data_IF_107543276832
#
_entry.id   IF_107543276832
#
_cell.length_a   1.000
_cell.length_b   1.000
_cell.length_c   1.000
_cell.angle_alpha   90.00
_cell.angle_beta   90.00
_cell.angle_gamma   90.00
#
_symmetry.space_group_name_H-M   'P 1'
#
loop_
_entity.id
_entity.type
_entity.pdbx_description
1 polymer ?
#
# COMPACT_ATOMS: atom_id res chain seq x y z
N UNK A 1 -3.47 -14.14 19.46
CA UNK A 1 -2.25 -13.54 19.55
C UNK A 1 -2.56 -12.08 19.01
N UNK A 2 -2.33 -11.12 19.72
CA UNK A 2 -2.17 -9.77 19.13
C UNK A 2 -1.16 -8.53 19.69
N UNK A 3 -0.43 -7.85 18.91
CA UNK A 3 1.62 -7.58 19.16
C UNK A 3 0.98 -5.72 19.16
N UNK A 4 1.08 -5.20 20.19
CA UNK A 4 1.26 -3.99 19.92
C UNK A 4 2.78 -3.33 18.66
N UNK A 5 2.55 -2.17 18.19
CA UNK A 5 3.40 -2.05 17.15
C UNK A 5 5.03 -1.82 17.51
N UNK A 6 5.32 -1.02 19.10
CA UNK A 6 6.74 -1.65 19.40
C UNK A 6 7.02 -3.26 20.21
N UNK A 7 6.18 -4.38 19.92
CA UNK A 7 6.47 -5.35 20.63
C UNK A 7 6.62 -5.83 21.59
N UNK A 8 6.05 -4.43 22.50
CA UNK A 8 5.88 -4.60 24.03
C UNK A 8 5.26 -5.00 24.82
N UNK A 9 3.72 -5.09 24.26
CA UNK A 9 2.63 -5.09 24.57
C UNK A 9 2.25 -6.32 23.65
N UNK A 10 1.28 -7.35 24.41
CA UNK A 10 0.56 -8.35 23.53
C UNK A 10 -0.79 -8.56 24.87
N UNK A 11 -1.75 -9.10 23.60
CA UNK A 11 -3.08 -9.12 24.11
C UNK A 11 -3.25 -10.86 24.12
N UNK A 12 -3.70 -11.78 23.99
CA UNK A 12 -4.39 -13.62 23.85
C UNK A 12 -5.26 -13.90 24.70
N UNK A 13 -6.26 -14.48 23.94
CA UNK A 13 -7.36 -15.32 24.71
C UNK A 13 -6.75 -16.72 24.68
N UNK A 14 -7.28 -17.35 26.07
CA UNK A 14 -7.12 -18.40 26.04
C UNK A 14 -8.51 -18.99 26.70
N UNK A 15 -8.70 -19.86 25.96
CA UNK A 15 -9.51 -20.84 26.36
C UNK A 15 -9.31 -21.69 27.99
N UNK A 16 -11.28 -21.75 28.71
CA UNK A 16 -11.25 -22.35 30.01
C UNK A 16 -10.97 -23.94 29.64
N UNK A 17 -10.90 -24.37 28.71
CA UNK A 17 -11.35 -26.04 28.52
C UNK A 17 -10.46 -26.04 27.02
N UNK A 18 -9.49 -27.07 27.48
CA UNK A 18 -8.26 -27.52 26.16
C UNK A 18 -9.33 -28.17 25.42
N UNK A 19 -10.03 -28.75 25.50
CA UNK A 19 -11.13 -29.47 24.52
C UNK A 19 -12.11 -28.93 23.30
N UNK A 20 -11.66 -27.80 23.07
CA UNK A 20 -11.79 -27.60 21.70
C UNK A 20 -13.57 -27.46 21.07
N UNK A 21 -14.05 -27.39 21.70
CA UNK A 21 -15.67 -27.68 21.39
C UNK A 21 -16.77 -26.20 21.56
N UNK A 22 -16.62 -25.54 22.50
CA UNK A 22 -17.19 -23.69 22.93
C UNK A 22 -16.28 -23.15 22.68
N UNK A 23 -16.03 -22.39 21.41
CA UNK A 23 -15.42 -21.19 20.82
C UNK A 23 -16.25 -20.18 21.73
N UNK A 24 -16.93 -20.26 23.08
CA UNK A 24 -17.59 -19.13 23.28
C UNK A 24 -17.58 -19.12 25.07
N UNK A 25 -16.65 -20.04 25.24
CA UNK A 25 -15.52 -19.88 27.02
C UNK A 25 -14.45 -19.64 27.01
N UNK A 26 -14.07 -18.30 27.20
CA UNK A 26 -12.49 -17.88 26.50
C UNK A 26 -12.43 -16.55 27.38
N UNK A 27 -11.02 -16.23 28.03
CA UNK A 27 -10.65 -15.02 28.77
C UNK A 27 -9.60 -14.53 27.69
N UNK A 28 -9.84 -13.22 28.02
CA UNK A 28 -8.80 -12.59 27.58
C UNK A 28 -7.66 -11.80 28.62
N UNK A 29 -6.63 -11.69 28.09
CA UNK A 29 -5.41 -11.37 29.08
C UNK A 29 -4.25 -10.58 28.21
N UNK A 30 -3.78 -9.54 29.16
CA UNK A 30 -2.80 -8.53 28.60
C UNK A 30 -1.33 -8.44 28.95
N UNK A 31 -0.53 -8.15 28.49
CA UNK A 31 0.81 -8.58 28.78
C UNK A 31 1.23 -6.97 28.47
N UNK A 32 1.91 -6.24 29.40
CA UNK A 32 2.64 -4.79 29.00
C UNK A 32 3.94 -4.67 29.88
N UNK A 33 5.12 -4.76 28.57
CA UNK A 33 6.34 -4.66 28.96
C UNK A 33 7.01 -5.71 29.37
N UNK A 34 6.75 -7.02 28.90
CA UNK A 34 7.22 -8.08 29.75
C UNK A 34 6.74 -8.65 30.72
N UNK A 35 5.83 -7.51 31.60
CA UNK A 35 5.54 -8.33 32.94
C UNK A 35 4.02 -9.24 32.93
N UNK A 36 3.88 -9.47 34.29
CA UNK A 36 2.84 -10.62 34.10
C UNK A 36 1.35 -10.40 33.45
N UNK A 37 0.93 -11.60 33.31
CA UNK A 37 -0.19 -11.43 31.93
C UNK A 37 -1.55 -10.46 33.30
N UNK A 38 -2.14 -9.56 32.81
CA UNK A 38 -3.26 -9.25 33.29
C UNK A 38 -4.60 -9.22 32.95
N UNK A 39 -5.61 -9.87 33.72
CA UNK A 39 -6.87 -9.93 32.89
C UNK A 39 -7.91 -8.64 32.22
N UNK A 40 -8.18 -9.06 31.57
CA UNK A 40 -8.89 -8.33 30.52
C UNK A 40 -10.41 -8.36 30.61
N UNK A 41 -11.06 -9.79 30.19
CA UNK A 41 -12.38 -9.72 30.36
C UNK A 41 -12.54 -11.17 30.00
N UNK A 42 -13.77 -11.68 30.10
CA UNK A 42 -14.44 -12.87 29.45
C UNK A 42 -15.00 -12.62 28.20
N UNK A 43 -14.92 -13.33 27.29
CA UNK A 43 -15.70 -13.05 26.06
C UNK A 43 -15.09 -12.29 25.54
N UNK A 44 -14.13 -11.15 25.74
CA UNK A 44 -13.31 -10.39 25.12
C UNK A 44 -12.24 -10.40 24.06
N UNK A 45 -12.19 -9.98 23.05
CA UNK A 45 -11.20 -10.49 21.74
C UNK A 45 -10.69 -9.19 21.34
N UNK A 46 -9.56 -8.86 21.71
CA UNK A 46 -8.58 -8.08 21.15
C UNK A 46 -8.36 -8.40 19.96
N UNK A 47 -8.37 -7.10 19.01
CA UNK A 47 -8.27 -7.19 17.55
C UNK A 47 -7.26 -6.04 16.91
N UNK A 48 -6.81 -5.16 18.28
CA UNK A 48 -5.92 -4.19 17.68
C UNK A 48 -5.62 -3.54 18.78
N UNK A 49 -4.64 -3.20 19.19
CA UNK A 49 -3.82 -2.31 20.60
C UNK A 49 -2.91 -1.39 20.03
N UNK A 50 -2.58 -0.49 21.20
CA UNK A 50 -1.46 0.40 20.85
C UNK A 50 -0.64 0.00 21.47
N UNK A 51 0.78 1.06 21.35
CA UNK A 51 1.49 0.47 22.04
C UNK A 51 1.22 1.13 23.76
N UNK A 52 1.86 0.29 24.98
CA UNK A 52 1.42 0.32 26.07
C UNK A 52 -0.10 -0.04 26.36
N UNK A 53 -0.68 -0.59 25.26
CA UNK A 53 -2.50 -0.72 25.44
C UNK A 53 -2.95 0.78 26.26
N UNK A 54 -2.32 2.08 25.42
CA UNK A 54 -3.16 3.36 25.69
C UNK A 54 -4.51 3.21 24.66
N UNK A 55 -4.67 2.54 24.02
CA UNK A 55 -6.01 2.19 23.02
C UNK A 55 -5.65 0.68 22.88
N UNK A 56 -7.20 0.24 23.13
CA UNK A 56 -7.38 -1.05 22.94
C UNK A 56 -8.77 -1.44 22.05
N UNK A 57 -8.50 -2.22 21.16
CA UNK A 57 -9.82 -2.00 19.83
C UNK A 57 -10.22 -3.82 20.16
N UNK A 58 -11.76 -4.16 20.75
CA UNK A 58 -11.86 -5.53 20.96
C UNK A 58 -13.27 -5.87 20.57
N UNK A 59 -14.02 -6.95 20.67
CA UNK A 59 -14.88 -7.09 20.45
C UNK A 59 -15.50 -8.07 21.54
N UNK A 60 -16.82 -7.57 22.26
CA UNK A 60 -17.39 -8.16 23.46
C UNK A 60 -18.47 -9.62 22.55
N UNK A 61 -18.27 -10.78 22.81
CA UNK A 61 -18.79 -12.10 22.17
C UNK A 61 -20.17 -11.96 23.27
N UNK A 62 -21.61 -11.86 22.70
CA UNK A 62 -22.55 -11.93 23.45
C UNK A 62 -23.06 -13.40 22.47
N UNK A 63 -24.41 -14.36 23.37
CA UNK A 63 -24.55 -15.40 22.69
C UNK A 63 -24.84 -15.12 21.15
N UNK A 64 -25.69 -14.38 20.72
CA UNK A 64 -25.68 -14.24 19.12
C UNK A 64 -25.45 -13.08 18.53
N UNK A 65 -24.10 -12.35 18.96
CA UNK A 65 -23.62 -10.92 18.65
C UNK A 65 -22.16 -10.37 19.13
N UNK A 66 -21.21 -9.91 18.19
CA UNK A 66 -20.33 -9.99 18.50
C UNK A 66 -19.91 -7.69 18.21
N UNK A 67 -20.35 -7.19 19.45
CA UNK A 67 -19.75 -6.02 19.80
C UNK A 67 -18.71 -5.16 19.76
N UNK A 68 -18.76 -4.77 18.80
CA UNK A 68 -17.08 -3.67 19.08
C UNK A 68 -17.28 -2.65 20.02
N UNK A 69 -16.16 -2.29 20.57
CA UNK A 69 -15.03 -1.12 21.39
C UNK A 69 -14.07 -0.77 20.96
N UNK A 70 -14.13 0.39 21.40
CA UNK A 70 -12.56 0.68 21.38
C UNK A 70 -12.94 1.31 22.80
N UNK A 71 -11.43 1.22 23.59
CA UNK A 71 -11.02 1.36 24.97
C UNK A 71 -10.17 2.23 25.19
N UNK A 72 -10.29 3.79 25.73
CA UNK A 72 -9.39 4.47 26.50
C UNK A 72 -9.14 4.65 27.83
N UNK A 73 -8.06 4.93 28.27
CA UNK A 73 -7.99 5.54 29.86
C UNK A 73 -8.92 4.18 30.84
N UNK A 74 -9.49 3.24 30.57
CA UNK A 74 -9.97 2.41 31.01
C UNK A 74 -11.88 2.60 30.85
N UNK A 75 -12.12 3.70 29.76
CA UNK A 75 -13.24 3.71 29.59
C UNK A 75 -13.53 3.21 27.75
N UNK A 76 -14.80 2.70 28.14
CA UNK A 76 -14.97 1.91 26.65
C UNK A 76 -16.22 2.88 26.05
N UNK A 77 -15.78 3.07 24.70
CA UNK A 77 -16.61 3.72 23.74
C UNK A 77 -17.47 2.88 22.72
N UNK A 78 -18.66 2.49 22.95
CA UNK A 78 -18.91 1.55 21.79
C UNK A 78 -18.96 1.88 20.31
N UNK A 79 -18.65 0.93 19.51
CA UNK A 79 -18.36 1.19 17.86
C UNK A 79 -19.80 0.88 16.82
N UNK A 80 -19.83 -0.21 17.06
CA UNK A 80 -20.97 -1.48 16.42
C UNK A 80 -21.19 -2.47 16.80
N UNK A 81 -22.03 -3.39 16.44
CA UNK A 81 -22.48 -4.60 16.85
C UNK A 81 -22.36 -5.47 15.43
N UNK A 82 -21.69 -4.72 14.18
CA UNK A 82 -21.81 -5.27 12.75
C UNK A 82 -20.87 -4.77 11.90
N UNK A 83 -19.37 -5.44 12.37
CA UNK A 83 -18.18 -4.87 11.98
C UNK A 83 -17.81 -5.53 10.67
N UNK A 84 -17.59 -4.62 9.36
CA UNK A 84 -17.20 -5.59 8.30
C UNK A 84 -15.49 -5.12 8.24
N UNK A 85 -15.18 -4.22 8.02
CA UNK A 85 -13.76 -3.71 7.46
C UNK A 85 -13.20 -2.87 8.80
N UNK A 86 -12.11 -3.15 9.19
CA UNK A 86 -11.02 -2.62 9.92
C UNK A 86 -9.83 -2.46 9.53
N UNK A 87 -9.68 -1.09 9.70
CA UNK A 87 -8.19 -0.61 9.35
C UNK A 87 -7.18 0.40 10.54
N UNK A 88 -6.23 0.37 10.98
CA UNK A 88 -6.20 1.07 12.23
C UNK A 88 -4.79 2.20 11.38
N UNK A 89 -3.98 2.94 12.39
CA UNK A 89 -3.31 3.77 11.71
C UNK A 89 -1.65 3.07 12.61
N UNK A 90 -0.47 3.71 12.22
CA UNK A 90 0.65 2.82 12.15
C UNK A 90 1.08 2.45 13.64
N UNK A 91 0.52 3.22 14.84
CA UNK A 91 0.52 3.20 16.09
C UNK A 91 -1.00 2.54 16.91
N UNK A 92 -2.06 2.33 16.07
CA UNK A 92 -3.37 1.78 16.57
C UNK A 92 -3.78 3.05 17.67
N UNK A 93 -3.58 4.10 17.27
CA UNK A 93 -4.34 5.46 17.83
C UNK A 93 -5.73 5.95 17.24
N UNK A 94 -6.01 5.54 15.98
CA UNK A 94 -6.94 5.61 15.03
C UNK A 94 -7.99 4.38 14.47
N UNK A 95 -8.85 4.11 14.33
CA UNK A 95 -9.31 3.31 13.62
C UNK A 95 -10.72 3.72 12.48
N UNK A 96 -10.23 3.32 11.91
CA UNK A 96 -11.19 3.62 10.35
C UNK A 96 -11.99 1.93 10.56
N UNK A 97 -13.23 2.03 10.72
CA UNK A 97 -14.54 0.91 10.31
C UNK A 97 -15.54 0.96 9.21
N UNK A 98 -16.35 0.00 8.73
CA UNK A 98 -17.45 0.14 8.16
C UNK A 98 -18.25 -0.90 9.29
N UNK A 99 -19.97 -0.31 8.97
CA UNK A 99 -21.09 -0.50 9.50
C UNK A 99 -22.20 -0.19 8.21
N UNK A 100 -22.98 -1.15 7.80
CA UNK A 100 -24.15 -0.86 7.46
C UNK A 100 -24.27 -0.19 6.45
N UNK A 101 -23.46 -0.44 5.48
CA UNK A 101 -22.94 0.49 4.26
C UNK A 101 -22.08 1.79 4.08
N UNK A 102 -21.85 2.44 5.39
CA UNK A 102 -21.32 3.65 5.94
C UNK A 102 -19.64 2.92 6.42
N UNK A 103 -19.11 4.27 6.60
CA UNK A 103 -17.37 3.68 7.41
C UNK A 103 -17.42 5.31 7.95
N UNK A 104 -16.39 4.80 9.23
CA UNK A 104 -16.50 5.53 10.29
C UNK A 104 -15.02 6.10 10.56
N UNK A 105 -14.38 6.98 11.20
CA UNK A 105 -13.17 6.97 11.74
C UNK A 105 -13.47 7.31 13.37
N UNK A 106 -12.88 6.32 14.00
CA UNK A 106 -12.24 6.48 15.40
C UNK A 106 -11.49 7.38 15.87
N UNK A 107 -11.01 8.31 16.58
CA UNK A 107 -9.86 9.14 16.90
C UNK A 107 -9.37 9.11 18.15
N UNK A 108 -9.91 8.04 18.70
CA UNK A 108 -9.65 8.43 20.58
C UNK A 108 -10.40 8.66 21.32
N UNK A 109 -11.34 9.48 20.52
CA UNK A 109 -12.45 11.05 21.36
C UNK A 109 -13.63 10.31 21.06
N UNK A 110 -13.66 10.76 19.32
CA UNK A 110 -14.92 11.00 18.90
C UNK A 110 -15.15 9.66 17.78
N UNK A 111 -16.58 9.47 17.25
CA UNK A 111 -16.58 8.75 15.86
C UNK A 111 -17.09 10.07 14.69
N UNK A 112 -16.46 9.49 14.19
CA UNK A 112 -16.79 10.39 12.73
C UNK A 112 -17.23 9.78 11.64
N UNK A 113 -18.78 10.00 11.05
CA UNK A 113 -18.55 9.20 9.93
C UNK A 113 -17.60 9.94 9.21
N UNK A 114 -17.05 9.22 8.00
CA UNK A 114 -16.68 9.39 6.68
C UNK A 114 -17.15 9.77 5.57
N UNK A 115 -17.92 8.13 5.19
CA UNK A 115 -18.71 8.36 3.92
C UNK A 115 -19.78 7.30 3.78
N UNK A 116 -20.38 7.36 3.07
CA UNK A 116 -21.98 6.61 2.80
C UNK A 116 -21.41 5.31 1.70
N UNK A 117 -20.46 4.66 1.84
CA UNK A 117 -19.70 3.52 1.31
C UNK A 117 -18.90 2.78 2.30
N UNK A 118 -18.24 1.34 1.88
CA UNK A 118 -17.74 0.48 2.53
C UNK A 118 -16.22 0.68 2.23
N UNK A 119 -15.19 0.71 2.93
CA UNK A 119 -13.88 1.34 2.54
C UNK A 119 -13.31 0.27 1.77
N UNK A 120 -12.79 0.73 0.91
CA UNK A 120 -11.86 -0.70 -0.21
C UNK A 120 -10.31 -0.39 0.55
N UNK A 121 -9.83 0.66 0.05
CA UNK A 121 -8.57 0.53 0.41
C UNK A 121 -7.65 2.23 0.76
N UNK A 122 -7.18 2.74 1.66
CA UNK A 122 -6.12 3.46 1.69
C UNK A 122 -5.03 3.94 0.12
N UNK A 123 -5.13 5.04 -0.29
CA UNK A 123 -3.95 5.54 -0.71
C UNK A 123 -2.73 5.90 -0.31
N UNK A 124 -2.06 4.85 -0.57
CA UNK A 124 -0.52 5.09 0.17
C UNK A 124 0.44 6.06 -0.38
N UNK A 125 1.57 6.53 0.11
CA UNK A 125 2.59 7.02 -0.06
C UNK A 125 3.28 5.93 -0.78
N UNK A 126 4.30 6.28 -1.89
CA UNK A 126 4.86 5.21 -2.55
C UNK A 126 5.52 4.58 -1.74
N UNK A 127 5.75 5.07 -0.53
CA UNK A 127 6.82 4.38 0.09
C UNK A 127 6.52 3.67 1.42
N UNK A 128 5.56 3.77 1.71
CA UNK A 128 4.57 3.53 2.87
C UNK A 128 4.72 1.62 3.27
N UNK A 129 5.37 0.83 3.81
CA UNK A 129 5.38 -0.11 4.30
C UNK A 129 3.92 -1.06 4.92
N UNK A 130 3.00 -1.54 4.68
CA UNK A 130 2.40 -2.28 5.32
C UNK A 130 2.35 -3.70 5.78
N UNK A 131 1.77 -3.79 6.94
CA UNK A 131 1.91 -4.69 7.55
C UNK A 131 0.38 -5.08 8.06
N UNK A 132 -0.07 -6.06 7.25
CA UNK A 132 -1.78 -6.62 7.19
C UNK A 132 -2.77 -5.27 7.71
N UNK A 133 -3.22 -5.69 8.69
CA UNK A 133 -4.34 -4.62 8.83
C UNK A 133 -3.59 -2.54 9.73
N UNK A 134 -2.22 -3.01 9.60
CA UNK A 134 -1.77 -2.05 9.75
C UNK A 134 -1.11 -0.79 8.82
N UNK A 135 -1.03 -0.05 8.03
CA UNK A 135 -0.84 0.66 7.29
C UNK A 135 0.26 1.77 7.61
N UNK A 136 1.11 1.79 6.62
CA UNK A 136 2.39 2.22 7.18
C UNK A 136 2.42 4.15 7.70
N UNK A 137 1.56 4.76 7.81
CA UNK A 137 1.25 6.00 8.25
C UNK A 137 0.57 6.13 9.64
N UNK A 138 0.82 7.13 9.89
CA UNK A 138 0.78 8.18 11.09
C UNK A 138 -0.77 8.34 11.65
N UNK A 139 -1.32 8.64 10.64
CA UNK A 139 -2.93 8.60 11.12
C UNK A 139 -3.39 9.10 9.40
N UNK A 140 -4.35 8.52 9.51
CA UNK A 140 -5.87 8.73 8.61
C UNK A 140 -6.07 10.11 8.15
N UNK A 141 -5.47 11.58 8.87
CA UNK A 141 -5.55 12.68 8.66
C UNK A 141 -4.54 12.77 7.39
N UNK A 142 -5.05 13.86 6.40
CA UNK A 142 -4.39 14.15 4.96
C UNK A 142 -4.08 12.99 4.58
N UNK A 143 -5.26 11.90 4.15
CA UNK A 143 -5.07 10.66 3.45
C UNK A 143 -6.65 10.58 2.64
N UNK A 144 -6.58 10.52 1.36
CA UNK A 144 -7.15 9.69 0.39
C UNK A 144 -7.80 8.29 0.41
N UNK A 145 -9.01 8.26 0.78
CA UNK A 145 -9.52 6.64 0.49
C UNK A 145 -10.26 6.50 0.01
N UNK A 146 -10.23 4.97 -0.70
CA UNK A 146 -11.06 4.14 -2.17
C UNK A 146 -11.63 3.49 -1.17
N UNK A 147 -13.51 3.71 -1.63
CA UNK A 147 -14.63 2.75 -1.57
C UNK A 147 -15.00 2.00 -2.34
N UNK A 148 -16.07 1.36 -2.27
CA UNK A 148 -16.51 0.34 -2.98
C UNK A 148 -17.35 0.73 -3.80
N UNK A 149 -17.81 2.12 -4.23
CA UNK A 149 -18.66 2.82 -4.77
C UNK A 149 -17.60 3.50 -6.25
N UNK A 150 -16.36 3.37 -5.77
CA UNK A 150 -15.08 4.15 -6.97
C UNK A 150 -15.31 5.13 -6.15
N UNK A 151 -15.51 5.90 -5.24
CA UNK A 151 -15.29 7.21 -5.04
C UNK A 151 -14.36 7.17 -3.94
N UNK A 152 -13.12 8.35 -4.72
CA UNK A 152 -12.07 8.86 -3.74
C UNK A 152 -12.34 9.94 -2.57
N UNK A 153 -12.59 10.17 -1.76
CA UNK A 153 -12.62 10.58 -0.40
C UNK A 153 -11.11 11.32 0.56
N UNK A 154 -11.01 12.27 0.86
CA UNK A 154 -9.79 13.18 0.74
C UNK A 154 -10.40 13.36 2.37
N UNK A 155 -9.70 13.01 3.64
CA UNK A 155 -9.65 12.88 4.87
C UNK A 155 -8.79 14.77 5.39
N UNK A 156 -9.15 15.59 5.32
CA UNK A 156 -8.31 16.60 6.16
C UNK A 156 -7.76 16.29 7.58
N UNK A 157 -6.89 17.28 7.60
CA UNK A 157 -6.02 17.79 9.13
C UNK A 157 -6.88 17.89 10.25
N UNK A 158 -8.31 17.92 10.45
CA UNK A 158 -9.45 18.32 11.25
C UNK A 158 -10.59 16.93 11.34
N UNK A 159 -9.93 15.71 10.21
CA UNK A 159 -11.01 15.15 10.06
C UNK A 159 -12.72 15.15 8.97
N UNK A 160 -12.26 16.10 8.56
CA UNK A 160 -13.66 16.67 7.55
C UNK A 160 -13.24 16.00 6.57
N UNK A 161 -14.40 14.56 5.81
CA UNK A 161 -14.31 14.20 4.93
C UNK A 161 -15.13 14.65 3.19
N UNK A 162 -14.33 14.73 2.67
CA UNK A 162 -14.95 15.53 1.14
C UNK A 162 -14.63 14.06 -0.43
N UNK A 163 -15.71 13.95 -1.54
CA UNK A 163 -15.03 13.56 -2.15
C UNK A 163 -14.55 14.41 -2.98
N UNK A 164 -13.35 13.86 -3.56
CA UNK A 164 -12.01 14.12 -4.42
C UNK A 164 -11.70 13.47 -5.77
N UNK A 165 -12.46 12.64 -5.85
CA UNK A 165 -12.73 11.45 -7.26
C UNK A 165 -13.58 10.69 -7.35
N UNK A 166 -13.65 10.51 -8.50
CA UNK A 166 -14.71 9.10 -9.03
C UNK A 166 -13.89 8.40 -9.89
N UNK A 167 -14.77 6.69 -10.09
CA UNK A 167 -14.33 5.78 -11.21
C UNK A 167 -12.92 5.22 -11.00
N UNK A 168 -12.44 5.59 -9.90
CA UNK A 168 -11.02 4.63 -9.32
C UNK A 168 -11.33 3.59 -10.27
N UNK A 169 -10.24 3.30 -10.59
CA UNK A 169 -9.79 1.90 -10.99
C UNK A 169 -9.35 1.05 -10.23
N UNK A 170 -8.72 0.21 -10.67
CA UNK A 170 -8.39 -0.91 -9.28
C UNK A 170 -6.43 -1.17 -9.17
N UNK A 171 -6.04 -0.41 -10.55
CA UNK A 171 -4.59 -1.25 -10.86
C UNK A 171 -3.41 0.11 -10.50
N UNK A 172 -3.91 1.21 -10.04
CA UNK A 172 -2.93 2.14 -9.93
C UNK A 172 -3.57 3.65 -8.61
N UNK A 173 -3.22 3.71 -7.99
CA UNK A 173 -3.26 4.69 -6.80
C UNK A 173 -2.40 4.97 -6.00
N UNK A 174 -2.00 6.34 -5.92
CA UNK A 174 -0.49 7.17 -5.27
C UNK A 174 -1.01 8.89 -4.94
N UNK A 175 -0.41 8.72 -3.43
CA UNK A 175 -0.39 10.18 -3.08
C UNK A 175 0.91 10.40 -3.44
N UNK A 176 1.23 11.77 -3.41
CA UNK A 176 2.39 12.26 -2.94
C UNK A 176 3.41 12.40 -1.77
N UNK A 177 4.36 12.60 -1.71
CA UNK A 177 5.15 12.54 -0.63
C UNK A 177 4.76 13.67 0.65
N UNK A 178 4.89 14.89 0.17
CA UNK A 178 4.16 15.75 0.72
C UNK A 178 2.71 15.81 0.93
N UNK A 179 2.24 14.85 0.46
CA UNK A 179 0.34 14.58 0.56
C UNK A 179 -0.72 15.14 0.95
N UNK A 180 -0.47 16.28 -0.30
CA UNK A 180 -0.98 17.54 -0.93
C UNK A 180 -1.63 16.86 -2.24
N UNK A 181 -1.14 16.06 -3.05
CA UNK A 181 -1.26 15.58 -4.81
C UNK A 181 -1.50 14.31 -4.50
N UNK A 182 -3.21 13.48 -5.58
CA UNK A 182 -3.12 12.45 -5.23
C UNK A 182 -3.74 11.81 -7.18
N UNK A 183 -2.87 10.79 -7.41
CA UNK A 183 -3.13 10.71 -9.20
C UNK A 183 -3.56 8.80 -8.39
N UNK A 184 -4.46 8.82 -10.01
CA UNK A 184 -5.16 7.11 -9.46
C UNK A 184 -5.81 7.23 -11.11
N UNK A 185 -5.53 6.08 -11.49
CA UNK A 185 -6.55 5.82 -12.82
C UNK A 185 -7.71 5.44 -12.44
N UNK A 186 -8.56 5.94 -13.40
CA UNK A 186 -10.18 5.67 -13.70
C UNK A 186 -10.21 4.42 -14.33
N UNK A 187 -11.26 3.66 -14.60
CA UNK A 187 -11.79 2.65 -15.20
C UNK A 187 -11.84 2.24 -16.77
N UNK A 188 -11.29 3.82 -16.86
CA UNK A 188 -11.23 4.05 -18.90
C UNK A 188 -9.76 3.93 -19.40
N UNK A 189 -8.89 3.79 -18.34
CA UNK A 189 -7.50 3.55 -17.82
C UNK A 189 -6.79 5.14 -18.14
N UNK A 190 -7.73 6.04 -18.10
CA UNK A 190 -7.45 7.72 -17.77
C UNK A 190 -6.95 8.00 -16.50
N UNK A 191 -5.83 8.68 -16.12
CA UNK A 191 -5.03 8.96 -15.20
C UNK A 191 -5.69 10.51 -14.56
N UNK A 192 -6.04 10.86 -13.44
CA UNK A 192 -6.66 12.12 -12.91
C UNK A 192 -5.82 12.00 -11.92
N UNK A 193 -5.51 13.84 -11.77
CA UNK A 193 -4.05 13.93 -10.58
C UNK A 193 -5.28 15.09 -10.19
N UNK A 194 -5.28 14.92 -8.67
CA UNK A 194 -5.95 16.19 -7.78
C UNK A 194 -5.16 16.48 -6.74
N UNK A 195 -4.70 17.74 -6.92
CA UNK A 195 -4.25 18.34 -5.92
C UNK A 195 -4.72 19.27 -5.07
N UNK A 196 -4.67 19.45 -3.82
CA UNK A 196 -5.14 19.65 -2.45
C UNK A 196 -4.84 20.70 -1.67
N UNK A 197 -5.45 22.06 -1.94
CA UNK A 197 -4.79 23.04 -1.04
C UNK A 197 -5.85 23.20 -0.13
N UNK A 198 -5.47 23.07 1.18
CA UNK A 198 -6.85 23.01 2.19
C UNK A 198 -8.25 22.61 2.05
N UNK A 199 -9.17 23.76 2.00
CA UNK A 199 -10.53 23.08 1.65
C UNK A 199 -10.93 23.27 0.34
N UNK A 200 -9.97 23.20 -0.67
CA UNK A 200 -10.01 23.49 -2.32
C UNK A 200 -9.20 22.00 -2.84
N UNK A 201 -10.23 21.91 -3.92
CA UNK A 201 -9.27 20.40 -4.98
C UNK A 201 -8.75 21.34 -6.46
N UNK A 202 -8.28 21.08 -7.18
CA UNK A 202 -7.81 21.20 -8.56
C UNK A 202 -8.03 19.62 -9.09
N UNK A 203 -9.34 19.32 -9.68
CA UNK A 203 -8.79 18.25 -10.46
C UNK A 203 -8.64 18.09 -12.01
N UNK A 204 -7.75 17.28 -12.42
CA UNK A 204 -7.76 17.44 -13.82
C UNK A 204 -7.01 15.82 -14.54
N UNK A 205 -8.07 15.80 -15.44
CA UNK A 205 -7.19 14.42 -16.65
C UNK A 205 -5.66 15.01 -16.53
N UNK A 206 -4.98 13.54 -16.29
CA UNK A 206 -3.33 14.26 -16.52
C UNK A 206 -3.24 13.00 -17.86
N UNK A 207 -3.69 12.01 -17.82
CA UNK A 207 -3.01 11.34 -19.01
C UNK A 207 -4.55 10.37 -19.53
N UNK A 208 -4.65 10.05 -21.01
CA UNK A 208 -5.87 9.47 -21.36
C UNK A 208 -5.93 8.35 -21.52
N UNK A 209 -4.83 7.44 -21.63
CA UNK A 209 -4.82 5.75 -21.94
C UNK A 209 -3.30 5.70 -21.20
N UNK A 210 -3.50 4.58 -19.95
CA UNK A 210 -2.22 4.09 -19.66
C UNK A 210 -2.15 2.85 -18.93
N UNK A 211 -1.69 1.60 -19.72
CA UNK A 211 -1.99 0.18 -18.96
C UNK A 211 -1.34 0.15 -17.88
N UNK A 212 -0.09 0.97 -17.55
CA UNK A 212 0.98 0.63 -16.38
C UNK A 212 1.32 2.18 -16.28
N UNK A 213 1.44 2.51 -15.19
CA UNK A 213 2.16 3.88 -14.39
C UNK A 213 3.09 4.14 -13.34
N UNK A 214 3.83 4.63 -13.83
CA UNK A 214 5.32 4.76 -12.25
C UNK A 214 6.07 5.87 -12.38
N UNK A 215 5.77 6.59 -11.00
CA UNK A 215 5.65 8.03 -11.38
C UNK A 215 6.75 8.06 -9.88
N UNK A 216 7.43 9.93 -10.07
CA UNK A 216 8.07 9.87 -9.11
C UNK A 216 7.41 10.16 -7.31
N UNK A 217 8.10 10.31 -6.17
CA UNK A 217 7.47 10.53 -4.95
C UNK A 217 6.45 11.48 -4.77
N UNK A 218 6.95 12.84 -5.46
CA UNK A 218 6.19 14.16 -5.45
C UNK A 218 5.04 14.06 -6.91
N UNK A 219 5.37 13.11 -7.62
CA UNK A 219 3.82 13.27 -8.97
C UNK A 219 4.30 13.95 -10.09
N UNK A 220 5.74 14.92 -9.65
CA UNK A 220 5.99 15.52 -11.00
C UNK A 220 6.86 15.30 -12.47
N UNK A 221 7.25 13.43 -12.46
CA UNK A 221 7.90 13.25 -13.55
C UNK A 221 7.09 11.82 -13.58
N UNK A 222 5.90 11.45 -14.56
CA UNK A 222 5.22 10.30 -14.85
C UNK A 222 5.67 9.50 -16.06
N UNK A 223 5.98 8.24 -15.98
CA UNK A 223 5.82 7.49 -16.80
C UNK A 223 4.92 6.37 -16.95
N UNK A 224 4.38 6.22 -18.45
CA UNK A 224 3.41 5.51 -18.36
C UNK A 224 3.74 4.54 -19.81
N UNK A 225 2.54 3.21 -19.53
CA UNK A 225 2.96 2.49 -21.15
C UNK A 225 1.52 2.65 -21.45
N UNK A 226 1.32 2.96 -22.71
CA UNK A 226 -0.08 2.89 -23.84
C UNK A 226 -0.11 1.77 -24.57
N UNK A 227 -0.35 0.64 -24.57
CA UNK A 227 0.39 -0.57 -25.08
C UNK A 227 1.63 -1.08 -24.93
N UNK A 228 2.41 -1.20 -25.57
CA UNK A 228 3.72 -1.37 -25.83
C UNK A 228 4.64 0.25 -26.46
N UNK A 229 4.31 1.24 -26.01
CA UNK A 229 4.70 2.05 -26.06
C UNK A 229 5.25 3.09 -24.68
N UNK A 230 6.08 3.54 -24.58
CA UNK A 230 6.81 4.35 -23.35
C UNK A 230 6.66 5.97 -23.19
N UNK A 231 5.47 6.31 -22.76
CA UNK A 231 5.45 7.99 -22.75
C UNK A 231 5.82 8.31 -21.60
N UNK A 232 6.64 9.71 -21.65
CA UNK A 232 6.87 10.72 -20.13
C UNK A 232 6.25 11.46 -20.49
N UNK A 233 5.77 12.20 -18.89
CA UNK A 233 4.40 13.24 -19.26
C UNK A 233 5.22 14.41 -18.03
N UNK A 234 5.24 15.21 -17.60
CA UNK A 234 5.81 16.60 -16.49
C UNK A 234 4.04 17.02 -16.57
N UNK A 235 4.15 18.01 -15.74
CA UNK A 235 3.39 19.17 -15.50
C UNK A 235 3.39 20.63 -16.33
N UNK A 236 4.49 20.82 -17.28
CA UNK A 236 4.61 21.90 -17.94
C UNK A 236 4.23 21.47 -19.28
N UNK A 237 4.79 20.10 -19.80
CA UNK A 237 4.97 19.78 -21.36
C UNK A 237 3.50 19.05 -21.84
N UNK A 238 3.31 18.57 -22.79
CA UNK A 238 2.31 17.23 -23.74
C UNK A 238 3.78 16.15 -22.78
N UNK A 239 3.17 14.75 -22.97
CA UNK A 239 3.53 13.67 -23.63
C UNK A 239 4.11 13.43 -24.58
N UNK A 240 5.59 13.09 -24.24
CA UNK A 240 6.83 12.61 -24.88
C UNK A 240 6.50 10.94 -25.17
N UNK A 241 6.47 10.48 -26.22
CA UNK A 241 6.65 9.37 -26.73
C UNK A 241 8.25 9.02 -26.60
N UNK A 242 8.59 8.07 -25.87
CA UNK A 242 10.10 8.09 -25.99
C UNK A 242 10.52 6.74 -26.82
N UNK A 243 10.20 5.37 -26.87
CA UNK A 243 10.58 4.48 -27.49
C UNK A 243 9.13 3.79 -27.61
N UNK A 244 9.13 2.63 -28.50
CA UNK A 244 8.17 1.57 -28.56
C UNK A 244 8.79 0.11 -27.97
N UNK A 245 8.06 -1.03 -27.83
CA UNK A 245 8.55 -2.49 -27.89
C UNK A 245 8.86 -2.51 -26.64
N UNK A 246 8.42 -1.58 -25.48
CA UNK A 246 8.44 -1.90 -24.14
C UNK A 246 7.58 -3.03 -23.28
N UNK A 247 8.02 -3.61 -22.14
CA UNK A 247 7.20 -4.47 -22.06
C UNK A 247 7.55 -4.72 -20.27
N UNK A 248 7.73 -3.94 -19.40
CA UNK A 248 8.29 -3.18 -18.06
C UNK A 248 9.30 -1.77 -18.01
N UNK A 249 8.29 -1.47 -16.70
CA UNK A 249 9.01 -0.25 -16.06
C UNK A 249 8.62 -0.19 -14.81
N UNK A 250 9.86 0.49 -14.47
CA UNK A 250 10.30 0.58 -12.75
C UNK A 250 10.78 2.34 -12.64
N UNK A 251 10.68 2.84 -11.64
CA UNK A 251 11.60 3.88 -11.99
C UNK A 251 12.40 3.76 -10.10
N UNK A 252 13.45 4.31 -9.81
CA UNK A 252 14.13 4.52 -9.10
C UNK A 252 13.90 4.78 -7.66
N UNK A 253 14.37 4.64 -6.65
CA UNK A 253 13.46 5.10 -5.88
C UNK A 253 13.60 6.74 -5.34
N UNK A 254 14.44 7.23 -6.06
CA UNK A 254 14.16 9.07 -5.95
C UNK A 254 13.03 9.34 -7.35
N UNK A 255 12.71 8.54 -8.21
CA UNK A 255 11.56 8.61 -9.43
C UNK A 255 12.14 9.59 -10.73
N UNK A 256 13.80 9.70 -10.48
CA UNK A 256 14.35 10.57 -11.75
C UNK A 256 14.91 9.33 -13.04
N UNK A 257 14.94 8.71 -12.41
CA UNK A 257 15.39 7.78 -13.68
C UNK A 257 14.15 6.68 -13.80
N UNK A 258 14.21 6.17 -14.62
CA UNK A 258 12.78 5.08 -15.30
C UNK A 258 14.20 4.31 -16.09
N UNK A 259 13.89 3.01 -15.62
CA UNK A 259 14.70 1.86 -16.17
C UNK A 259 13.16 1.00 -16.90
N UNK A 260 13.57 0.21 -17.61
CA UNK A 260 12.47 0.02 -18.69
C UNK A 260 13.39 -1.29 -19.70
N UNK A 261 12.46 -2.28 -20.09
CA UNK A 261 13.11 -3.53 -20.86
C UNK A 261 12.19 -3.48 -22.03
N UNK A 262 12.76 -3.49 -23.35
CA UNK A 262 12.64 -3.29 -24.59
C UNK A 262 13.48 -4.72 -25.46
N UNK A 263 12.69 -4.54 -26.50
CA UNK A 263 12.83 -5.56 -27.27
C UNK A 263 12.99 -7.27 -27.09
N UNK A 264 11.62 -7.25 -25.79
CA UNK A 264 11.72 -8.40 -26.04
C UNK A 264 11.69 -9.45 -26.56
N UNK A 265 12.04 -10.87 -26.42
CA UNK A 265 11.84 -12.07 -27.23
C UNK A 265 11.56 -13.40 -26.05
N UNK A 266 10.27 -14.01 -26.30
CA UNK A 266 9.64 -15.34 -25.42
C UNK A 266 10.50 -16.32 -25.58
N UNK A 267 11.72 -17.42 -25.42
CA UNK A 267 11.92 -18.57 -24.81
C UNK A 267 11.55 -19.05 -23.76
N UNK A 268 11.04 -20.53 -23.56
CA UNK A 268 10.94 -21.03 -22.97
C UNK A 268 10.14 -20.46 -21.23
N UNK A 269 8.63 -19.82 -22.52
CA UNK A 269 8.42 -18.95 -21.11
C UNK A 269 8.76 -17.94 -20.23
N UNK A 270 9.89 -17.29 -20.87
CA UNK A 270 11.07 -16.25 -20.31
C UNK A 270 11.05 -15.00 -20.86
N UNK A 271 10.67 -14.22 -20.88
CA UNK A 271 10.63 -12.91 -21.78
C UNK A 271 11.96 -12.23 -21.37
N UNK A 272 12.83 -12.32 -22.42
CA UNK A 272 14.01 -11.90 -22.13
C UNK A 272 14.18 -10.62 -23.20
N UNK A 273 14.76 -9.41 -22.80
CA UNK A 273 15.18 -8.15 -23.15
C UNK A 273 16.48 -7.15 -22.78
N UNK A 274 16.27 -5.94 -23.91
CA UNK A 274 17.98 -5.18 -23.49
C UNK A 274 17.27 -4.04 -22.31
N UNK A 275 17.61 -4.33 -21.18
CA UNK A 275 17.25 -2.96 -20.50
C UNK A 275 17.56 -1.39 -20.73
N UNK A 276 16.83 -0.71 -20.77
CA UNK A 276 17.64 0.71 -20.94
C UNK A 276 16.75 1.45 -20.02
N UNK A 277 17.62 2.78 -19.69
CA UNK A 277 17.07 3.82 -18.93
C UNK A 277 17.04 5.56 -19.50
N UNK A 278 15.91 6.29 -19.31
CA UNK A 278 15.54 7.42 -19.57
C UNK A 278 15.84 8.53 -18.01
N UNK A 279 16.32 9.14 -18.20
CA UNK A 279 16.20 10.39 -17.25
C UNK A 279 15.59 11.70 -17.39
N UNK A 280 14.20 11.60 -17.06
CA UNK A 280 13.55 13.25 -16.95
C UNK A 280 13.03 13.30 -18.35
N UNK A 281 12.63 11.89 -18.77
CA UNK A 281 12.30 11.78 -20.44
C UNK A 281 13.31 12.28 -21.20
N UNK A 282 14.34 12.09 -21.04
CA UNK A 282 15.79 12.35 -21.95
C UNK A 282 15.80 11.00 -22.80
N UNK A 283 16.57 11.05 -24.13
CA UNK A 283 16.58 9.95 -24.93
C UNK A 283 17.20 8.64 -23.92
N UNK A 284 16.07 7.33 -24.52
CA UNK A 284 16.56 6.19 -23.79
C UNK A 284 18.14 5.51 -24.26
N UNK A 285 18.87 5.49 -22.82
CA UNK A 285 19.93 4.61 -23.29
C UNK A 285 20.31 3.04 -22.79
N UNK A 286 20.86 2.44 -23.45
CA UNK A 286 21.23 0.73 -22.77
C UNK A 286 21.91 0.86 -21.32
N UNK A 287 21.44 0.16 -20.52
CA UNK A 287 22.29 -0.35 -19.51
C UNK A 287 23.20 -1.16 -20.15
N UNK A 288 24.64 -0.89 -19.68
CA UNK A 288 25.73 -1.12 -20.62
C UNK A 288 26.06 -2.92 -20.12
N UNK A 289 25.65 -3.84 -18.76
CA UNK A 289 25.62 -5.07 -18.91
C UNK A 289 23.98 -5.65 -18.68
N UNK A 290 22.90 -4.33 -19.30
CA UNK A 290 21.25 -5.26 -19.04
C UNK A 290 21.30 -5.74 -19.94
N UNK A 291 22.09 -6.53 -20.81
CA UNK A 291 22.01 -7.16 -22.13
C UNK A 291 21.10 -8.65 -21.67
N UNK A 292 19.63 -9.22 -21.85
CA UNK A 292 18.82 -10.56 -21.75
C UNK A 292 18.53 -10.47 -20.37
N UNK A 293 18.23 -8.75 -19.93
CA UNK A 293 17.26 -9.33 -18.77
C UNK A 293 15.92 -9.81 -18.89
N UNK A 294 15.66 -10.16 -18.30
CA UNK A 294 15.04 -11.33 -17.55
C UNK A 294 13.48 -10.87 -16.58
N UNK A 295 13.91 -10.22 -15.57
CA UNK A 295 12.76 -9.78 -14.99
C UNK A 295 13.88 -8.17 -14.45
N UNK A 296 12.64 -7.15 -14.25
CA UNK A 296 12.95 -5.64 -13.97
C UNK A 296 11.79 -5.12 -12.34
N UNK A 297 12.10 -5.41 -11.90
CA UNK A 297 11.43 -5.22 -10.31
C UNK A 297 11.73 -3.87 -9.33
N UNK A 298 10.89 -2.92 -8.81
CA UNK A 298 11.44 -2.31 -7.50
C UNK A 298 11.49 -3.15 -6.02
N UNK A 299 12.71 -3.24 -5.75
CA UNK A 299 12.95 -4.22 -4.20
C UNK A 299 13.39 -2.84 -3.52
N UNK A 300 12.74 -2.82 -2.47
CA UNK A 300 12.35 -1.44 -1.90
C UNK A 300 13.00 -0.28 -2.01
N UNK A 301 13.65 0.30 -1.49
CA UNK A 301 14.63 1.69 -2.29
C UNK A 301 15.45 1.51 -3.13
N UNK A 302 15.22 -0.05 -4.26
CA UNK A 302 16.44 -0.37 -5.50
C UNK A 302 15.27 -0.79 -6.54
N UNK A 303 16.29 -0.69 -7.73
CA UNK A 303 15.68 -1.47 -8.89
C UNK A 303 16.70 -2.79 -8.76
N UNK A 304 15.65 -3.88 -8.56
CA UNK A 304 16.61 -5.69 -9.26
C UNK A 304 16.27 -5.55 -10.96
N UNK A 305 17.28 -6.09 -12.00
CA UNK A 305 17.65 -6.75 -12.65
C UNK A 305 18.36 -8.14 -12.91
N UNK A 306 17.42 -9.13 -13.21
CA UNK A 306 18.12 -10.47 -13.75
C UNK A 306 18.72 -10.63 -14.83
N UNK A 307 19.90 -11.23 -14.87
CA UNK A 307 20.53 -11.58 -16.38
C UNK A 307 20.35 -13.30 -16.24
N UNK A 308 20.34 -13.67 -17.61
CA UNK A 308 20.62 -14.93 -17.85
C UNK A 308 22.10 -15.04 -17.71
N UNK A 309 22.66 -15.97 -17.26
CA UNK A 309 24.15 -16.53 -17.15
C UNK A 309 24.44 -17.53 -18.12
N UNK A 310 25.77 -17.74 -18.39
CA UNK A 310 26.62 -18.73 -19.50
C UNK A 310 26.00 -20.38 -18.58
N UNK A 311 25.59 -20.63 -17.53
CA UNK A 311 25.19 -21.48 -17.11
C UNK A 311 23.73 -22.27 -17.06
N UNK A 312 22.96 -21.16 -17.69
CA UNK A 312 21.48 -21.04 -17.64
C UNK A 312 20.57 -20.72 -16.47
N UNK A 313 21.31 -20.56 -15.09
CA UNK A 313 20.79 -19.76 -14.21
C UNK A 313 21.16 -18.25 -14.52
N UNK A 314 20.55 -17.48 -13.37
CA UNK A 314 20.51 -15.88 -13.42
C UNK A 314 21.25 -15.31 -12.23
N UNK A 315 22.06 -14.58 -12.53
CA UNK A 315 22.59 -13.60 -11.78
C UNK A 315 21.92 -12.07 -11.51
N UNK A 316 21.43 -12.00 -10.08
CA UNK A 316 20.73 -10.87 -9.70
C UNK A 316 21.87 -9.77 -9.75
N UNK A 317 21.17 -8.33 -10.30
CA UNK A 317 21.70 -7.16 -9.94
C UNK A 317 20.83 -5.82 -9.55
N UNK A 318 21.53 -5.17 -8.32
CA UNK A 318 20.71 -4.45 -7.72
C UNK A 318 21.21 -2.93 -7.89
N UNK A 319 20.56 -1.99 -7.61
CA UNK A 319 20.84 -0.58 -7.56
C UNK A 319 19.68 -0.09 -7.21
N UNK A 320 20.27 1.33 -5.93
CA UNK A 320 19.34 2.05 -5.17
C UNK A 320 19.75 3.22 -5.87
N UNK A 321 20.84 3.50 -6.74
CA UNK A 321 21.09 5.22 -6.83
C UNK A 321 21.67 5.17 -8.59
N UNK A 322 21.33 6.19 -9.14
CA UNK A 322 21.91 6.23 -10.17
C UNK A 322 21.15 5.43 -11.47
N UNK A 323 22.81 4.69 -12.41
CA UNK A 323 22.27 3.97 -13.54
C UNK A 323 23.31 2.37 -13.28
N UNK A 324 23.74 2.65 -12.08
CA UNK A 324 25.12 0.67 -12.38
C UNK A 324 24.53 0.38 -11.59
N UNK A 325 24.21 -1.05 -11.95
CA UNK A 325 23.78 -2.02 -11.02
C UNK A 325 25.34 -2.77 -10.65
N UNK A 326 25.13 -3.52 -9.42
CA UNK A 326 25.91 -4.18 -8.46
C UNK A 326 25.17 -5.79 -8.99
N UNK A 327 26.28 -6.72 -9.32
CA UNK A 327 25.58 -8.26 -8.79
C UNK A 327 25.75 -8.09 -7.40
N UNK A 328 25.03 -8.93 -7.06
CA UNK A 328 24.53 -9.54 -5.70
C UNK A 328 24.44 -10.49 -5.41
N UNK A 329 24.09 -11.65 -6.19
CA UNK A 329 23.58 -13.23 -6.24
C UNK A 329 23.96 -13.80 -7.82
N UNK A 330 24.32 -15.01 -7.55
CA UNK A 330 24.95 -15.46 -8.66
C UNK A 330 24.23 -16.56 -8.86
N UNK A 331 24.00 -17.46 -9.74
CA UNK A 331 23.25 -18.67 -9.97
C UNK A 331 22.36 -19.18 -9.15
N UNK A 332 21.17 -17.90 -9.02
CA UNK A 332 19.92 -18.22 -8.77
C UNK A 332 18.85 -18.93 -10.03
N UNK A 333 18.08 -19.74 -9.80
CA UNK A 333 17.03 -20.24 -10.60
C UNK A 333 16.06 -19.17 -10.27
N UNK A 334 15.32 -19.13 -11.54
CA UNK A 334 13.94 -17.83 -11.92
C UNK A 334 12.79 -18.06 -10.89
N UNK A 335 12.63 -19.52 -10.25
CA UNK A 335 11.89 -19.52 -9.14
C UNK A 335 12.16 -19.18 -7.88
N UNK A 336 13.45 -18.83 -7.29
CA UNK A 336 13.28 -18.10 -6.23
C UNK A 336 13.87 -16.68 -6.52
N UNK A 337 13.75 -16.10 -7.33
CA UNK A 337 13.47 -14.79 -7.56
C UNK A 337 12.28 -14.39 -7.55
N UNK A 338 11.11 -14.93 -8.11
CA UNK A 338 9.77 -14.53 -8.42
C UNK A 338 9.00 -15.07 -7.22
N UNK A 339 9.56 -16.11 -6.64
CA UNK A 339 8.71 -16.23 -5.09
C UNK A 339 8.91 -15.30 -3.82
N UNK A 340 9.81 -14.41 -4.08
CA UNK A 340 10.16 -13.43 -2.80
C UNK A 340 9.10 -11.74 -3.53
N UNK A 341 8.50 -11.83 -4.73
CA UNK A 341 7.49 -10.91 -5.20
C UNK A 341 6.64 -10.96 -4.47
N UNK A 342 6.01 -12.53 -4.43
CA UNK A 342 4.81 -12.88 -3.25
C UNK A 342 4.63 -12.55 -2.10
N UNK A 343 5.53 -12.57 -1.40
CA UNK A 343 5.91 -11.82 0.10
C UNK A 343 5.93 -10.74 0.40
N UNK A 344 5.61 -10.02 -0.15
CA UNK A 344 5.80 -8.70 0.21
C UNK A 344 5.01 -7.51 -0.43
N UNK A 345 3.60 -8.27 -0.77
CA UNK A 345 2.28 -7.71 -1.28
C UNK A 345 1.68 -7.77 0.67
#
# INVERSE_FOLDING_TARGET
LIISPDGKTMAYAAASDRTGADSEDFACYLIRNGGEPEFFGKKRAIFALSDHAEYIYYYELQENKKIAYAQKEGQSVYLTDSLDRVMVNLDCSELLYSVEGSTYLFNGKDKIKIYDSLIRDVIKPKNSQANGVYPGFNSFKSKALIFQDNAVVWIDDKYAARKVGNNIGHYFAIISDTENTLMYATRKLEIEKVTIQGDTEDSKRFVNNADQVATSGDLSDVYYLSGNQLYYKNNMEEAIMLVDQVEGLCLNAKGDIAFFQKDCTTKSNVRKGTLYYSIHGGEPRPVKDGKEAVLLGQWNYGIAFAGENDTGSYDLYYNTKGIEFKLILEDVSFEDIINEDRNYN
#
